data_IF_332958436070
#
_entry.id   IF_332958436070
#
_cell.length_a   1.000
_cell.length_b   1.000
_cell.length_c   1.000
_cell.angle_alpha   90.00
_cell.angle_beta   90.00
_cell.angle_gamma   90.00
#
_symmetry.space_group_name_H-M   'P 1'
#
loop_
_entity.id
_entity.type
_entity.pdbx_description
1 polymer ?
#
# COMPACT_ATOMS: atom_id res chain seq x y z
N UNK A 1 -5.31 -23.98 -5.33
CA UNK A 1 -4.87 -25.28 -4.41
C UNK A 1 -6.07 -25.56 -3.63
N UNK A 2 -6.19 -26.98 -4.04
CA UNK A 2 -7.49 -27.95 -3.67
C UNK A 2 -6.64 -29.30 -2.93
N UNK A 3 -7.13 -29.37 -1.67
CA UNK A 3 -6.53 -30.73 -0.73
C UNK A 3 -7.76 -31.19 -0.36
N UNK A 4 -7.45 -32.84 -0.21
CA UNK A 4 -8.41 -33.55 -0.20
C UNK A 4 -8.08 -34.40 0.56
N UNK A 5 -8.92 -35.07 1.94
CA UNK A 5 -8.68 -36.57 2.87
C UNK A 5 -9.30 -37.53 2.43
N UNK A 6 -8.99 -38.60 2.08
CA UNK A 6 -9.74 -40.15 1.85
C UNK A 6 -10.50 -40.58 3.71
N UNK A 7 -10.99 -41.24 3.73
CA UNK A 7 -11.33 -41.89 5.15
C UNK A 7 -11.08 -43.48 4.26
N UNK A 8 -10.94 -44.93 5.06
CA UNK A 8 -10.62 -45.82 4.97
C UNK A 8 -11.28 -46.73 3.69
N UNK A 9 -12.43 -46.28 3.62
CA UNK A 9 -13.46 -46.47 2.37
C UNK A 9 -13.80 -45.77 1.35
N UNK A 10 -12.51 -44.93 1.26
CA UNK A 10 -12.32 -44.20 -0.14
C UNK A 10 -13.55 -43.01 -0.30
N UNK A 11 -14.16 -42.54 0.24
CA UNK A 11 -15.19 -41.38 1.05
C UNK A 11 -14.57 -40.17 1.36
N UNK A 12 -14.56 -38.75 0.95
CA UNK A 12 -14.10 -37.69 0.96
C UNK A 12 -14.28 -37.44 2.60
N UNK A 13 -13.31 -37.56 3.38
CA UNK A 13 -13.75 -37.33 4.64
C UNK A 13 -13.38 -35.78 4.82
N UNK A 14 -12.20 -34.75 4.28
CA UNK A 14 -12.70 -33.31 4.37
C UNK A 14 -11.83 -33.09 3.08
N UNK A 15 -12.35 -31.71 2.57
CA UNK A 15 -12.18 -31.21 1.34
C UNK A 15 -11.90 -29.58 1.79
N UNK A 16 -10.29 -29.21 1.34
CA UNK A 16 -9.45 -27.54 2.01
C UNK A 16 -9.53 -27.34 0.18
N UNK A 17 -10.69 -25.76 0.48
CA UNK A 17 -10.05 -25.10 -1.06
C UNK A 17 -9.67 -23.63 -0.78
N UNK A 18 -8.44 -23.62 -1.08
CA UNK A 18 -7.80 -22.25 -0.74
C UNK A 18 -7.70 -21.16 -1.85
N UNK A 19 -9.01 -20.41 -1.23
CA UNK A 19 -9.39 -19.18 -1.87
C UNK A 19 -8.65 -18.81 -2.07
N UNK A 20 -8.05 -17.94 -0.78
CA UNK A 20 -6.91 -16.74 -0.59
C UNK A 20 -6.00 -17.17 0.05
N UNK A 21 -5.01 -16.71 0.01
CA UNK A 21 -3.75 -17.41 1.59
C UNK A 21 -4.44 -16.86 2.90
N UNK A 22 -5.52 -15.67 2.94
CA UNK A 22 -6.19 -15.62 4.21
C UNK A 22 -7.57 -16.38 4.77
N UNK A 23 -8.19 -17.65 3.11
CA UNK A 23 -9.32 -17.85 3.87
C UNK A 23 -9.31 -19.23 3.07
N UNK A 24 -9.39 -20.59 3.49
CA UNK A 24 -9.46 -21.94 3.10
C UNK A 24 -11.14 -22.07 3.41
N UNK A 25 -12.04 -22.26 2.69
CA UNK A 25 -13.37 -23.31 2.27
C UNK A 25 -12.62 -24.63 2.55
N UNK A 26 -13.35 -25.18 4.45
CA UNK A 26 -12.80 -26.67 4.38
C UNK A 26 -14.64 -26.91 4.75
N UNK A 27 -14.89 -28.24 3.86
CA UNK A 27 -15.59 -29.17 4.22
C UNK A 27 -15.28 -30.52 4.52
N UNK A 28 -15.72 -31.02 5.78
CA UNK A 28 -15.64 -32.15 6.64
C UNK A 28 -16.89 -32.90 6.33
N UNK A 29 -16.03 -34.19 6.83
CA UNK A 29 -17.66 -34.75 6.54
C UNK A 29 -18.30 -35.17 8.52
N UNK A 30 -19.23 -34.44 8.75
CA UNK A 30 -19.20 -34.96 10.34
C UNK A 30 -21.36 -35.30 10.01
N UNK A 31 -21.10 -36.48 11.31
CA UNK A 31 -22.67 -36.59 11.61
C UNK A 31 -23.87 -36.92 10.05
N UNK A 32 -23.26 -37.46 9.18
CA UNK A 32 -23.99 -37.78 7.99
C UNK A 32 -23.95 -37.15 7.07
N UNK A 33 -23.58 -35.50 6.81
CA UNK A 33 -23.56 -34.78 5.71
C UNK A 33 -22.39 -33.49 5.99
N UNK A 34 -21.78 -33.10 4.79
CA UNK A 34 -20.46 -32.20 4.77
C UNK A 34 -20.96 -30.53 5.93
N UNK A 35 -20.30 -30.60 6.62
CA UNK A 35 -20.16 -29.10 6.78
C UNK A 35 -19.19 -28.53 6.92
N UNK A 36 -19.63 -27.40 6.40
CA UNK A 36 -18.63 -26.34 5.81
C UNK A 36 -18.38 -25.20 7.15
N UNK A 37 -17.04 -24.95 6.98
CA UNK A 37 -16.56 -24.10 7.79
C UNK A 37 -14.97 -23.17 7.25
N UNK A 38 -15.54 -22.01 7.22
CA UNK A 38 -14.39 -20.83 6.82
C UNK A 38 -13.36 -21.27 8.03
N UNK A 39 -12.05 -21.66 7.34
CA UNK A 39 -10.80 -21.12 8.32
C UNK A 39 -10.21 -20.06 7.63
N UNK A 40 -9.94 -18.91 8.83
CA UNK A 40 -9.56 -17.66 8.27
C UNK A 40 -8.30 -17.48 8.98
N UNK A 41 -7.08 -17.72 8.51
CA UNK A 41 -5.47 -17.29 8.79
C UNK A 41 -5.48 -15.94 8.80
N UNK A 42 -4.90 -15.91 10.62
CA UNK A 42 -4.62 -13.98 10.99
C UNK A 42 -3.69 -14.02 10.30
N UNK A 43 -3.13 -12.44 9.98
CA UNK A 43 -1.83 -12.08 9.06
C UNK A 43 -1.63 -11.23 10.02
N UNK A 44 -0.15 -11.21 9.79
CA UNK A 44 0.22 -10.43 10.47
C UNK A 44 1.09 -9.03 9.77
N UNK A 45 0.66 -8.05 10.33
CA UNK A 45 0.90 -6.57 9.46
C UNK A 45 2.61 -6.49 10.03
N UNK A 46 3.62 -5.91 9.18
CA UNK A 46 4.83 -6.01 9.13
C UNK A 46 5.38 -5.04 8.23
N UNK A 47 5.53 -4.11 8.60
CA UNK A 47 6.19 -2.28 7.21
C UNK A 47 7.85 -3.02 7.16
N UNK A 48 8.12 -2.75 5.70
CA UNK A 48 9.70 -2.87 4.92
C UNK A 48 9.96 -1.43 4.54
N UNK A 49 11.17 -1.28 4.97
CA UNK A 49 11.22 -0.05 4.52
C UNK A 49 12.35 -0.56 3.31
N UNK A 50 12.09 0.52 2.16
CA UNK A 50 13.09 0.46 0.80
C UNK A 50 14.07 1.78 0.95
N UNK A 51 15.31 2.02 0.36
CA UNK A 51 16.06 3.21 0.32
C UNK A 51 16.71 2.74 -1.16
N UNK A 52 16.80 3.95 -1.79
CA UNK A 52 17.25 4.18 -3.06
C UNK A 52 18.41 4.96 -2.74
N UNK A 53 19.09 5.60 -4.06
CA UNK A 53 20.29 6.67 -4.31
C UNK A 53 19.31 6.48 -5.92
N UNK A 54 18.80 7.93 -5.84
CA UNK A 54 18.50 8.26 -7.80
C UNK A 54 19.53 7.71 -8.54
N UNK A 55 19.90 7.01 -9.72
CA UNK A 55 20.45 7.47 -10.49
C UNK A 55 20.06 7.70 -12.07
N UNK A 56 18.98 8.08 -12.01
CA UNK A 56 18.35 9.18 -13.41
C UNK A 56 16.75 8.82 -13.19
N UNK A 57 15.80 7.75 -14.19
CA UNK A 57 14.76 7.99 -14.24
C UNK A 57 14.19 7.14 -12.55
N UNK A 58 13.78 7.72 -12.24
CA UNK A 58 12.46 7.38 -10.95
C UNK A 58 11.96 6.48 -11.01
N UNK A 59 11.19 6.10 -12.31
CA UNK A 59 10.64 4.44 -12.03
C UNK A 59 11.31 3.56 -12.55
N UNK A 60 12.40 3.77 -13.26
CA UNK A 60 14.02 2.66 -13.25
C UNK A 60 13.96 2.07 -11.53
N UNK A 61 14.72 3.18 -10.86
CA UNK A 61 15.33 3.29 -9.92
C UNK A 61 14.60 2.46 -8.73
N UNK A 62 12.75 3.26 -8.78
CA UNK A 62 12.06 2.27 -7.57
C UNK A 62 11.66 1.06 -8.12
N UNK A 63 11.46 0.66 -9.20
CA UNK A 63 11.29 -0.87 -9.71
C UNK A 63 12.94 -1.94 -9.22
N UNK A 64 13.78 -1.25 -9.43
CA UNK A 64 15.11 -2.07 -9.18
C UNK A 64 15.08 -2.07 -7.89
N UNK A 65 14.90 -1.39 -7.21
CA UNK A 65 14.86 -2.00 -5.24
C UNK A 65 13.87 -2.44 -5.31
N UNK A 66 12.63 -3.14 -5.95
CA UNK A 66 11.63 -4.15 -5.79
C UNK A 66 10.00 -3.40 -5.72
N UNK A 67 9.97 -2.18 -5.89
CA UNK A 67 9.01 -1.73 -5.66
C UNK A 67 8.03 -1.80 -6.88
N UNK A 68 6.41 -2.35 -6.76
CA UNK A 68 5.35 -2.94 -7.77
C UNK A 68 4.91 -1.55 -8.27
N UNK A 69 4.52 -1.68 -9.48
CA UNK A 69 4.14 -0.25 -10.47
C UNK A 69 2.97 0.53 -9.44
N UNK A 70 1.84 -0.03 -8.55
CA UNK A 70 1.06 0.87 -7.89
C UNK A 70 1.49 1.00 -6.65
N UNK A 71 2.96 0.87 -6.00
CA UNK A 71 3.65 1.47 -5.27
C UNK A 71 4.26 2.92 -5.79
N UNK A 72 5.05 2.58 -6.37
CA UNK A 72 5.89 3.66 -7.25
C UNK A 72 4.41 4.27 -7.88
N UNK A 73 3.41 4.26 -8.51
CA UNK A 73 2.20 5.09 -8.83
C UNK A 73 1.76 6.08 -7.07
N UNK A 74 1.98 5.76 -6.06
CA UNK A 74 1.75 6.07 -4.72
C UNK A 74 2.48 7.09 -4.33
N UNK A 75 3.72 6.79 -4.54
CA UNK A 75 4.76 7.62 -4.02
C UNK A 75 4.95 8.70 -4.98
N UNK A 76 4.52 8.72 -6.15
CA UNK A 76 4.36 9.72 -7.58
C UNK A 76 3.12 10.63 -6.86
N UNK A 77 2.19 9.93 -6.52
CA UNK A 77 0.49 10.68 -5.81
C UNK A 77 0.97 11.13 -4.82
N UNK A 78 1.95 10.78 -3.92
CA UNK A 78 2.33 11.78 -2.44
C UNK A 78 3.13 12.75 -2.78
N UNK A 79 4.18 12.89 -3.77
CA UNK A 79 4.86 13.92 -3.93
C UNK A 79 4.69 14.84 -4.57
N UNK A 80 3.59 14.28 -5.65
CA UNK A 80 3.03 15.26 -6.96
C UNK A 80 2.71 16.59 -6.51
N UNK A 81 1.91 17.22 -5.51
CA UNK A 81 2.16 18.39 -5.12
C UNK A 81 3.34 19.79 -5.14
N UNK A 82 4.01 18.92 -4.22
CA UNK A 82 5.58 19.53 -3.81
C UNK A 82 6.73 19.28 -4.89
N UNK A 83 6.34 18.29 -5.00
CA UNK A 83 8.17 17.71 -6.85
C UNK A 83 7.70 16.55 -7.22
N UNK A 84 7.67 17.33 -8.84
CA UNK A 84 7.55 16.03 -10.05
C UNK A 84 8.78 15.31 -9.97
N UNK A 85 8.94 14.12 -8.97
CA UNK A 85 10.12 13.34 -9.41
C UNK A 85 10.52 12.36 -10.50
N UNK A 86 9.48 12.32 -11.57
CA UNK A 86 9.45 11.99 -12.72
C UNK A 86 10.17 12.30 -13.38
N UNK A 87 10.28 14.23 -13.10
CA UNK A 87 10.86 14.68 -14.43
C UNK A 87 12.00 15.23 -13.70
N UNK A 88 12.21 15.69 -12.36
CA UNK A 88 13.17 16.51 -11.39
C UNK A 88 13.76 15.88 -10.63
N UNK A 89 13.58 14.17 -10.55
CA UNK A 89 15.04 13.20 -9.92
C UNK A 89 16.13 13.65 -10.36
N UNK A 90 17.23 13.80 -9.92
CA UNK A 90 18.74 13.50 -10.03
C UNK A 90 19.70 12.87 -9.40
N UNK A 91 20.57 12.63 -10.18
CA UNK A 91 21.85 11.48 -9.41
C UNK A 91 22.20 12.24 -8.40
N UNK A 92 21.67 11.03 -7.18
CA UNK A 92 22.04 11.25 -5.86
C UNK A 92 21.10 11.72 -4.90
N UNK A 93 19.89 11.96 -5.22
CA UNK A 93 18.65 12.08 -4.44
C UNK A 93 18.22 10.98 -3.93
N UNK A 94 18.05 10.76 -2.41
CA UNK A 94 17.45 9.64 -1.70
C UNK A 94 16.16 9.95 -1.35
N UNK A 95 15.86 8.64 -1.64
CA UNK A 95 14.53 7.39 -2.03
C UNK A 95 14.44 6.90 -0.17
N UNK A 96 13.65 6.93 0.37
CA UNK A 96 13.21 5.97 1.25
C UNK A 96 11.76 5.78 1.52
N UNK A 97 10.93 4.24 1.52
CA UNK A 97 9.99 4.43 1.21
C UNK A 97 9.01 2.78 2.22
N UNK A 98 8.34 3.68 3.15
CA UNK A 98 7.71 2.70 4.32
C UNK A 98 6.77 1.89 3.52
N UNK A 99 6.73 0.04 3.34
CA UNK A 99 5.30 -0.20 3.12
C UNK A 99 4.57 -1.01 3.98
N UNK A 100 3.41 -1.14 4.07
CA UNK A 100 2.73 -2.01 5.06
C UNK A 100 2.25 -2.79 4.24
N UNK A 101 3.41 -4.41 4.63
CA UNK A 101 2.43 -5.71 4.04
C UNK A 101 1.66 -6.71 5.04
N UNK A 102 1.03 -7.80 4.76
CA UNK A 102 0.26 -8.67 5.59
C UNK A 102 1.29 -9.91 5.33
N UNK A 103 1.42 -10.62 5.98
CA UNK A 103 1.74 -11.71 6.02
C UNK A 103 1.45 -12.62 6.76
N UNK A 104 1.37 -13.87 5.99
CA UNK A 104 0.56 -15.32 6.53
C UNK A 104 1.39 -16.01 6.76
N UNK A 105 1.89 -16.89 7.49
CA UNK A 105 3.29 -18.24 8.10
C UNK A 105 4.09 -17.33 7.29
N UNK A 106 5.08 -17.89 6.49
CA UNK A 106 6.13 -17.44 6.25
C UNK A 106 5.55 -16.50 4.58
N UNK A 107 4.77 -16.51 4.08
CA UNK A 107 4.15 -15.97 2.73
C UNK A 107 3.69 -14.42 2.84
N UNK A 108 4.34 -13.34 1.86
CA UNK A 108 3.64 -12.10 2.03
C UNK A 108 2.21 -12.03 1.25
N UNK A 109 1.23 -11.56 1.58
CA UNK A 109 0.16 -11.72 1.03
C UNK A 109 -0.61 -9.89 0.37
N UNK A 110 -0.45 -10.36 -1.07
CA UNK A 110 -0.94 -8.70 -1.49
C UNK A 110 0.48 -8.00 -1.99
N UNK A 111 0.69 -6.89 -2.72
CA UNK A 111 1.41 -6.27 -2.94
C UNK A 111 2.15 -5.22 -1.57
N UNK A 112 1.02 -5.23 -0.24
CA UNK A 112 1.43 -3.95 0.34
C UNK A 112 1.08 -2.43 -0.04
N UNK A 113 0.62 -1.83 1.33
CA UNK A 113 0.28 -0.35 1.04
C UNK A 113 1.50 0.76 1.06
N UNK A 114 1.97 1.74 0.71
CA UNK A 114 2.87 2.73 1.15
C UNK A 114 2.18 3.23 1.79
N UNK A 115 2.96 3.01 2.85
CA UNK A 115 2.30 3.98 4.15
C UNK A 115 3.20 5.52 4.83
N UNK A 116 4.43 5.60 4.27
CA UNK A 116 5.72 6.82 4.49
C UNK A 116 6.49 6.65 2.97
N UNK A 117 6.65 7.80 2.69
CA UNK A 117 7.61 8.25 1.32
C UNK A 117 8.73 9.43 1.97
N UNK A 118 9.94 9.20 2.05
CA UNK A 118 11.00 10.30 2.14
C UNK A 118 11.79 10.60 1.03
N UNK A 119 11.58 11.62 0.67
CA UNK A 119 12.39 12.22 -0.37
C UNK A 119 13.34 13.27 -0.35
N UNK A 120 14.81 13.48 -0.32
CA UNK A 120 15.46 13.92 0.12
C UNK A 120 16.39 14.63 -0.81
N UNK A 121 16.34 15.94 -1.22
CA UNK A 121 17.63 16.45 -2.43
C UNK A 121 18.56 17.35 -1.74
N UNK A 122 19.48 17.90 -2.48
CA UNK A 122 21.05 18.39 -1.93
C UNK A 122 19.81 20.00 -1.13
N UNK A 123 18.91 20.23 -1.46
CA UNK A 123 18.73 21.77 -0.81
C UNK A 123 16.94 21.45 0.15
N UNK A 124 16.11 20.09 -0.58
CA UNK A 124 15.07 19.98 0.43
C UNK A 124 14.89 18.21 0.53
N UNK A 125 14.10 18.58 1.90
CA UNK A 125 13.86 16.64 1.99
C UNK A 125 12.12 17.07 2.86
N UNK A 126 11.21 16.52 1.81
CA UNK A 126 10.28 15.67 1.93
C UNK A 126 9.54 14.38 2.80
N UNK A 127 9.33 14.76 3.87
CA UNK A 127 8.70 13.19 4.65
C UNK A 127 7.41 13.13 4.42
N UNK A 128 6.55 12.31 4.31
CA UNK A 128 5.17 12.46 4.20
C UNK A 128 4.72 10.87 4.46
N UNK A 129 3.90 11.05 5.57
CA UNK A 129 3.14 9.75 6.09
C UNK A 129 1.67 9.60 5.51
N UNK A 130 1.38 8.39 5.40
CA UNK A 130 -0.19 8.12 4.97
C UNK A 130 -1.23 7.89 6.49
N UNK A 131 -2.08 8.47 6.25
CA UNK A 131 -3.26 8.83 7.24
C UNK A 131 -4.04 7.73 7.25
N UNK A 132 -5.40 7.42 7.75
CA UNK A 132 -6.19 6.27 7.68
C UNK A 132 -7.41 6.58 6.38
N UNK A 133 -7.74 7.92 6.46
CA UNK A 133 -8.06 8.32 5.51
C UNK A 133 -7.89 7.93 3.91
N UNK A 134 -6.59 7.63 3.94
CA UNK A 134 -5.84 7.16 2.86
C UNK A 134 -4.93 8.67 1.91
N UNK A 135 -4.81 9.47 2.56
CA UNK A 135 -4.37 10.63 1.72
C UNK A 135 -2.87 10.82 2.59
N UNK A 136 -1.63 11.57 2.33
CA UNK A 136 -0.53 11.84 2.48
C UNK A 136 -0.56 13.55 3.29
N UNK A 137 0.30 13.20 4.30
CA UNK A 137 0.96 14.84 5.13
C UNK A 137 1.75 14.36 5.95
N UNK A 138 2.70 15.55 6.07
CA UNK A 138 3.42 16.20 6.75
C UNK A 138 3.82 15.53 8.05
N UNK A 139 4.85 15.43 8.63
CA UNK A 139 4.62 14.85 10.50
C UNK A 139 3.94 16.14 10.86
N UNK A 140 3.60 17.38 10.44
CA UNK A 140 3.03 18.09 11.47
C UNK A 140 1.24 17.65 11.16
N UNK A 141 1.05 17.18 9.94
CA UNK A 141 -0.36 16.91 10.03
C UNK A 141 -0.79 18.25 8.95
N UNK A 142 -0.07 18.47 8.54
CA UNK A 142 0.10 19.67 6.54
C UNK A 142 -0.24 18.50 6.01
N UNK A 143 -1.71 19.03 5.20
CA UNK A 143 -1.46 18.49 3.78
C UNK A 143 -0.75 19.12 2.89
N UNK A 144 0.18 18.17 1.93
CA UNK A 144 0.50 19.17 0.76
C UNK A 144 -0.27 19.90 -0.33
N UNK A 145 -1.15 19.01 -0.60
CA UNK A 145 -2.06 19.46 -1.17
C UNK A 145 -2.32 20.81 -1.84
N UNK A 146 -2.35 21.77 -2.54
CA UNK A 146 -2.36 22.48 -2.87
C UNK A 146 -4.32 22.83 -2.66
N UNK A 147 -4.81 22.98 -1.74
CA UNK A 147 -6.18 23.36 -1.03
C UNK A 147 -6.35 24.54 -1.84
N UNK A 148 -7.25 24.90 -2.93
CA UNK A 148 -7.62 26.15 -3.49
C UNK A 148 -7.69 26.89 -1.91
N UNK A 149 -7.40 28.26 -2.27
CA UNK A 149 -7.75 29.23 -1.63
C UNK A 149 -9.14 29.43 -1.22
N UNK A 150 -9.46 29.82 0.05
CA UNK A 150 -11.50 29.99 -0.20
C UNK A 150 -11.39 31.03 -0.51
N UNK A 151 -10.66 31.86 -0.01
CA UNK A 151 -10.34 33.25 -0.55
C UNK A 151 -9.46 33.38 -1.34
N UNK A 152 -9.84 33.85 -3.07
CA UNK A 152 -8.63 34.29 -4.06
C UNK A 152 -8.04 35.50 -3.69
N UNK A 153 -8.50 35.88 -2.37
CA UNK A 153 -7.88 37.58 -2.32
C UNK A 153 -7.38 37.32 -0.68
N UNK A 154 -6.18 37.72 -0.51
CA UNK A 154 -5.54 37.77 0.86
C UNK A 154 -6.31 38.68 2.13
N UNK A 155 -6.78 39.06 1.64
CA UNK A 155 -8.05 40.62 2.48
C UNK A 155 -9.80 39.90 1.92
N UNK A 156 -10.47 39.61 3.03
CA UNK A 156 -12.25 39.67 2.56
C UNK A 156 -12.47 40.23 2.19
N UNK A 157 -13.28 40.59 0.79
CA UNK A 157 -13.82 41.89 0.07
C UNK A 157 -14.99 41.24 0.04
N UNK A 158 -16.21 42.34 0.29
CA UNK A 158 -17.18 41.59 -0.03
C UNK A 158 -17.74 41.28 -1.29
N UNK A 159 -18.29 40.24 -1.37
CA UNK A 159 -18.48 39.67 -3.16
C UNK A 159 -20.10 40.96 -3.27
N UNK A 160 -19.98 41.18 -3.96
CA UNK A 160 -20.55 42.20 -4.98
C UNK A 160 -21.60 41.86 -5.87
N UNK A 161 -21.46 40.58 -6.13
CA UNK A 161 -22.59 39.93 -6.79
C UNK A 161 -22.35 38.31 -6.80
N UNK A 162 -23.09 37.78 -6.20
CA UNK A 162 -23.31 36.19 -6.76
C UNK A 162 -23.63 35.72 -7.85
N UNK A 163 -23.39 34.32 -8.29
CA UNK A 163 -23.25 33.58 -9.29
C UNK A 163 -24.90 33.38 -9.77
#
# INVERSE_FOLDING_TARGET
MIEWQLTSTGKIASLSIFRTPKLVSQFRWENGQYQYRPLRKKGIHKTRIYRASMEGNFFHTASDIGLTPPQIRSIYQALYWDIDVTRQAKLGDQLKVAIAQNVIGNQIVGQGKVIGVSYRTQHQHWLLLRADNGQFYAPDGSSNQKTLRRWPLSQPYRISSDF
#
